data_IF_811274440997
#
_entry.id   IF_811274440997
#
_cell.length_a   1.000
_cell.length_b   1.000
_cell.length_c   1.000
_cell.angle_alpha   90.00
_cell.angle_beta   90.00
_cell.angle_gamma   90.00
#
_symmetry.space_group_name_H-M   'P 1'
#
loop_
_entity.id
_entity.type
_entity.pdbx_description
1 polymer ?
#
# COMPACT_ATOMS: atom_id res chain seq x y z
N UNK A 1 -5.28 5.95 8.81
CA UNK A 1 -3.78 6.53 8.80
C UNK A 1 -3.76 7.92 8.18
N UNK A 2 -2.95 8.92 9.30
CA UNK A 2 -2.65 9.77 9.26
C UNK A 2 -1.90 10.61 8.22
N UNK A 3 -1.48 11.28 7.28
CA UNK A 3 0.15 11.85 7.30
C UNK A 3 -0.38 13.05 7.14
N UNK A 4 1.21 14.14 8.09
CA UNK A 4 0.73 15.30 8.21
C UNK A 4 2.47 16.07 8.00
N UNK A 5 1.99 16.91 6.95
CA UNK A 5 3.35 17.89 6.82
C UNK A 5 3.44 19.16 7.62
N UNK A 6 4.36 18.04 8.69
CA UNK A 6 4.91 19.15 9.37
C UNK A 6 5.92 18.43 10.45
N UNK A 7 6.18 19.14 11.96
CA UNK A 7 7.26 19.17 12.88
C UNK A 7 6.87 17.63 13.77
N UNK A 8 7.34 17.06 15.06
CA UNK A 8 7.11 16.02 15.60
C UNK A 8 5.84 16.89 16.59
N UNK A 9 5.73 17.86 16.93
CA UNK A 9 4.79 18.54 18.13
C UNK A 9 3.48 18.72 17.36
N UNK A 10 3.54 19.05 16.04
CA UNK A 10 2.51 19.16 15.33
C UNK A 10 1.53 17.76 15.16
N UNK A 11 3.01 16.42 15.04
CA UNK A 11 1.90 15.28 15.04
C UNK A 11 1.38 14.68 16.45
N UNK A 12 1.79 15.49 17.44
CA UNK A 12 1.55 14.67 18.64
C UNK A 12 0.14 15.73 19.23
N UNK A 13 -0.18 16.75 19.15
CA UNK A 13 -1.00 17.81 18.98
C UNK A 13 -1.99 17.42 17.99
N UNK A 14 -1.87 16.74 16.91
CA UNK A 14 -3.10 16.42 16.34
C UNK A 14 -3.44 14.66 16.13
N UNK A 15 -2.52 13.74 17.49
CA UNK A 15 -3.05 13.07 17.73
C UNK A 15 -4.08 12.85 18.77
N UNK A 16 -3.75 14.28 19.81
CA UNK A 16 -4.92 14.84 20.83
C UNK A 16 -5.86 15.05 19.92
N UNK A 17 -6.11 15.58 19.32
CA UNK A 17 -7.53 16.11 18.80
C UNK A 17 -7.90 15.18 17.86
N UNK A 18 -7.38 14.24 17.30
CA UNK A 18 -7.51 12.85 16.58
C UNK A 18 -8.54 12.20 18.01
N UNK A 19 -8.12 12.27 19.15
CA UNK A 19 -8.66 11.37 20.47
C UNK A 19 -9.83 12.05 21.07
N UNK A 20 -9.75 13.19 20.86
CA UNK A 20 -10.99 13.95 21.26
C UNK A 20 -12.10 14.06 20.95
N UNK A 21 -11.99 13.94 18.92
CA UNK A 21 -13.03 13.40 18.50
C UNK A 21 -13.35 11.55 18.55
N UNK A 22 -12.67 11.37 18.63
CA UNK A 22 -13.03 9.27 18.48
C UNK A 22 -13.83 9.43 19.89
N UNK A 23 -13.22 10.09 21.25
CA UNK A 23 -13.87 10.06 22.48
C UNK A 23 -15.64 9.51 22.44
N UNK A 24 -16.09 10.94 21.64
CA UNK A 24 -17.70 10.70 22.03
C UNK A 24 -18.32 9.42 20.34
N UNK A 25 -17.37 8.56 20.06
CA UNK A 25 -17.90 7.29 19.46
C UNK A 25 -17.65 6.44 20.09
N UNK A 26 -17.03 6.41 21.50
CA UNK A 26 -16.75 5.53 21.94
C UNK A 26 -15.50 4.62 21.99
N UNK A 27 -14.30 5.32 21.01
CA UNK A 27 -13.44 4.82 20.30
C UNK A 27 -12.06 5.27 21.30
N UNK A 28 -10.85 4.44 21.62
CA UNK A 28 -9.59 4.67 21.99
C UNK A 28 -8.86 4.49 20.95
N UNK A 29 -7.90 5.68 21.34
CA UNK A 29 -6.43 5.24 20.34
C UNK A 29 -5.28 3.93 21.13
N UNK A 30 -5.21 2.77 20.53
CA UNK A 30 -4.20 1.42 21.17
C UNK A 30 -3.01 2.32 21.09
N UNK A 31 -1.95 3.04 22.47
CA UNK A 31 -0.70 3.50 22.52
C UNK A 31 0.30 2.48 21.62
N UNK A 32 -0.04 1.04 21.94
CA UNK A 32 0.91 0.01 21.51
C UNK A 32 0.49 -0.01 20.15
N UNK A 33 -0.38 0.15 19.27
CA UNK A 33 -0.87 0.40 17.68
C UNK A 33 -0.20 1.24 16.84
N UNK A 34 -0.18 2.63 17.92
CA UNK A 34 0.07 4.03 17.10
C UNK A 34 1.68 4.13 17.23
N UNK A 35 2.13 4.44 16.32
CA UNK A 35 3.74 4.89 16.20
C UNK A 35 3.58 6.08 15.27
N UNK A 36 4.17 6.70 15.77
CA UNK A 36 5.00 7.82 14.71
C UNK A 36 6.28 7.64 13.91
N UNK A 37 5.84 8.01 12.35
CA UNK A 37 7.38 7.10 11.89
C UNK A 37 7.50 8.13 10.54
N UNK A 38 8.24 8.78 10.67
CA UNK A 38 9.04 9.64 9.67
C UNK A 38 8.97 9.11 8.37
N UNK A 39 8.61 9.94 7.39
CA UNK A 39 8.52 9.26 5.25
C UNK A 39 9.57 8.33 4.93
N UNK A 40 10.90 9.17 5.52
CA UNK A 40 12.47 8.49 4.81
C UNK A 40 12.42 7.37 5.23
N UNK A 41 12.02 7.13 6.54
CA UNK A 41 12.44 5.54 6.81
C UNK A 41 11.07 4.27 6.53
N UNK A 42 10.47 4.95 5.99
CA UNK A 42 9.16 3.94 5.82
C UNK A 42 8.45 3.49 6.32
N UNK A 43 7.03 2.65 6.45
CA UNK A 43 6.44 2.43 7.25
C UNK A 43 5.49 1.07 6.12
N UNK A 44 5.17 -0.19 6.83
CA UNK A 44 4.68 -1.04 6.13
C UNK A 44 3.16 -0.59 6.46
N UNK A 45 2.03 -0.38 5.74
CA UNK A 45 0.56 -0.74 5.26
C UNK A 45 0.53 -1.43 4.96
N UNK A 46 -1.36 -2.29 5.36
CA UNK A 46 -2.19 -3.38 4.22
C UNK A 46 -0.99 -4.08 3.28
N UNK A 47 0.39 -4.58 4.13
CA UNK A 47 1.06 -5.49 3.43
C UNK A 47 2.25 -4.76 2.68
N UNK A 48 1.90 -3.56 2.22
CA UNK A 48 2.94 -2.30 1.36
C UNK A 48 3.85 -1.50 2.48
N UNK A 49 5.17 -1.52 2.18
CA UNK A 49 6.26 -0.74 2.56
C UNK A 49 6.55 0.17 1.46
N UNK A 50 5.61 1.72 2.55
CA UNK A 50 5.79 3.34 1.79
C UNK A 50 7.09 3.47 2.04
N UNK A 51 7.67 4.36 1.37
CA UNK A 51 8.89 4.96 1.64
C UNK A 51 9.04 6.27 0.36
N UNK A 52 9.77 7.47 1.41
CA UNK A 52 10.29 8.19 0.25
C UNK A 52 10.97 8.94 -0.06
N UNK A 53 12.42 7.92 -1.36
CA UNK A 53 13.26 8.30 -1.80
C UNK A 53 13.60 9.41 -2.83
N UNK A 54 14.56 9.37 -3.14
CA UNK A 54 15.01 10.35 -4.00
C UNK A 54 15.25 9.68 -4.84
N UNK A 55 15.03 10.06 -6.51
CA UNK A 55 15.29 9.17 -7.56
C UNK A 55 16.46 8.82 -8.41
N UNK A 56 17.49 7.99 -8.06
CA UNK A 56 18.54 8.34 -8.73
C UNK A 56 19.08 9.11 -9.72
N UNK A 57 19.90 9.75 -9.90
CA UNK A 57 20.17 10.96 -11.45
C UNK A 57 19.64 11.89 -11.27
N UNK A 58 18.33 12.07 -9.88
CA UNK A 58 17.65 13.51 -10.05
C UNK A 58 17.58 14.17 -8.63
N UNK A 59 17.31 15.39 -8.58
CA UNK A 59 17.46 16.07 -6.91
C UNK A 59 15.49 15.63 -7.23
N UNK A 60 14.72 14.76 -7.90
CA UNK A 60 13.36 14.53 -7.59
C UNK A 60 13.26 13.66 -6.70
N UNK A 61 12.01 14.15 -5.45
CA UNK A 61 11.88 13.27 -4.50
C UNK A 61 10.31 12.08 -5.01
N UNK A 62 10.52 11.30 -4.68
CA UNK A 62 8.57 10.46 -4.90
C UNK A 62 8.52 9.41 -4.05
N UNK A 63 7.51 9.37 -3.79
CA UNK A 63 6.92 7.67 -3.08
C UNK A 63 7.12 6.74 -3.73
N UNK A 64 7.77 5.83 -3.23
CA UNK A 64 8.05 4.16 -3.73
C UNK A 64 6.88 3.35 -2.54
N UNK A 65 6.35 2.64 -3.05
CA UNK A 65 5.69 1.53 -2.80
C UNK A 65 5.82 -0.26 -3.03
N UNK A 66 6.75 -0.59 -1.99
CA UNK A 66 7.50 -1.51 -2.12
C UNK A 66 6.50 -2.50 -1.46
N UNK A 67 6.93 -4.02 -1.57
CA UNK A 67 6.09 -5.04 -0.97
C UNK A 67 6.85 -5.68 0.68
N UNK A 68 6.13 -5.38 1.47
CA UNK A 68 7.00 -5.82 2.70
C UNK A 68 6.85 -6.68 2.89
N UNK A 69 8.11 -7.30 3.89
CA UNK A 69 8.61 -9.09 3.95
C UNK A 69 7.70 -9.52 4.46
N UNK A 70 6.66 -9.44 5.28
CA UNK A 70 6.05 -10.05 6.01
C UNK A 70 4.91 -11.32 4.77
N UNK A 71 4.35 -10.40 4.26
CA UNK A 71 3.53 -11.13 2.82
C UNK A 71 4.20 -11.33 2.09
N UNK A 72 5.49 -11.74 1.55
CA UNK A 72 6.08 -12.21 0.83
C UNK A 72 6.72 -13.42 1.75
N UNK A 73 6.88 -13.84 3.35
CA UNK A 73 7.29 -14.97 3.78
C UNK A 73 6.11 -15.63 3.61
N UNK A 74 4.95 -15.18 3.55
CA UNK A 74 3.54 -15.85 4.37
C UNK A 74 3.00 -16.33 2.43
N UNK A 75 3.61 -16.02 1.77
CA UNK A 75 3.30 -16.80 0.21
C UNK A 75 4.31 -17.76 0.23
N UNK A 76 5.59 -17.41 0.78
CA UNK A 76 6.08 -19.03 0.72
C UNK A 76 6.00 -19.81 1.39
N UNK A 77 5.09 -19.51 2.61
CA UNK A 77 5.02 -20.30 3.67
C UNK A 77 3.76 -20.69 3.11
N UNK A 78 2.80 -20.75 2.22
CA UNK A 78 1.94 -21.16 1.59
C UNK A 78 1.88 -22.60 0.84
N UNK A 79 3.43 -21.71 -0.59
CA UNK A 79 4.09 -22.62 -1.35
C UNK A 79 4.68 -23.59 -0.64
N UNK A 80 5.57 -23.50 0.47
CA UNK A 80 5.96 -24.27 0.97
C UNK A 80 4.90 -25.43 1.61
N UNK A 81 3.93 -25.37 2.02
CA UNK A 81 2.99 -26.19 2.76
C UNK A 81 2.01 -26.99 1.73
N UNK A 82 2.10 -26.44 0.49
CA UNK A 82 1.82 -27.38 -0.79
C UNK A 82 2.50 -27.83 -1.44
N UNK A 83 3.89 -27.68 -1.45
CA UNK A 83 4.99 -28.76 -2.30
C UNK A 83 5.83 -29.30 -1.18
N UNK A 84 5.33 -29.81 -0.07
CA UNK A 84 5.81 -30.84 0.66
C UNK A 84 6.57 -31.95 0.06
N UNK A 85 7.87 -32.59 0.45
CA UNK A 85 8.64 -33.35 -0.37
C UNK A 85 7.15 -35.17 0.06
N UNK A 86 7.09 -35.00 1.10
CA UNK A 86 6.51 -36.33 1.64
C UNK A 86 4.79 -36.14 1.05
N UNK A 87 4.26 -34.98 0.43
CA UNK A 87 3.09 -34.77 -0.44
C UNK A 87 2.77 -36.06 -1.44
N UNK A 88 1.69 -36.82 -1.76
CA UNK A 88 1.20 -37.24 -2.54
C UNK A 88 0.28 -36.96 -3.28
N UNK A 89 -0.43 -35.78 -2.92
CA UNK A 89 -1.05 -34.77 -3.85
C UNK A 89 -0.97 -35.02 -5.20
N UNK A 90 -2.17 -35.35 -5.97
CA UNK A 90 -2.34 -34.56 -7.48
C UNK A 90 -1.54 -33.43 -7.91
N UNK A 91 -0.60 -33.60 -8.87
CA UNK A 91 0.00 -32.66 -9.42
C UNK A 91 -0.46 -31.59 -9.85
N UNK A 92 -1.50 -32.18 -10.76
CA UNK A 92 -2.68 -31.08 -11.45
C UNK A 92 -3.39 -29.85 -10.08
N UNK A 93 -3.97 -30.74 -8.81
CA UNK A 93 -4.61 -29.74 -8.32
C UNK A 93 -3.82 -29.26 -7.28
N UNK A 94 -2.55 -29.46 -6.84
CA UNK A 94 -1.60 -28.37 -6.28
C UNK A 94 -1.28 -27.44 -7.43
N UNK A 95 -1.16 -27.63 -8.89
CA UNK A 95 -0.74 -26.70 -9.87
C UNK A 95 -2.09 -25.37 -9.88
N UNK A 96 -3.13 -26.24 -9.62
CA UNK A 96 -4.63 -25.35 -9.39
C UNK A 96 -4.49 -24.37 -8.33
N UNK A 97 -4.41 -24.58 -7.46
CA UNK A 97 -4.55 -24.33 -5.78
C UNK A 97 -3.22 -22.99 -6.17
N UNK A 98 -1.43 -23.18 -6.55
CA UNK A 98 -0.95 -22.64 -6.21
C UNK A 98 -0.86 -21.52 -7.44
N UNK A 99 -1.52 -21.56 -8.47
CA UNK A 99 -2.01 -20.87 -9.43
C UNK A 99 -3.06 -19.87 -9.11
N UNK A 100 -3.82 -19.96 -8.42
CA UNK A 100 -4.98 -19.00 -7.73
C UNK A 100 -4.34 -18.68 -6.77
N UNK A 101 -3.56 -19.36 -5.96
CA UNK A 101 -2.85 -18.05 -4.80
C UNK A 101 -1.83 -17.09 -5.42
N UNK A 102 -0.85 -17.47 -6.16
CA UNK A 102 -0.17 -16.59 -7.00
C UNK A 102 -0.44 -15.69 -7.74
N UNK A 103 -1.75 -16.14 -8.52
CA UNK A 103 -2.49 -14.77 -9.42
C UNK A 103 -3.54 -14.04 -8.48
N UNK A 104 -3.49 -14.49 -7.52
CA UNK A 104 -4.44 -13.07 -6.49
C UNK A 104 -3.12 -12.53 -5.66
N UNK A 105 -2.40 -12.66 -5.21
CA UNK A 105 -1.31 -12.39 -4.56
C UNK A 105 -0.64 -11.15 -5.63
N UNK A 106 -0.23 -11.99 -6.75
CA UNK A 106 0.18 -10.75 -7.98
C UNK A 106 -0.69 -9.37 -8.72
N UNK A 107 -1.75 -9.47 -8.50
CA UNK A 107 -2.65 -8.98 -8.56
C UNK A 107 -2.59 -8.06 -7.73
N UNK A 108 -2.89 -8.45 -6.79
CA UNK A 108 -3.25 -7.10 -5.48
C UNK A 108 -1.81 -6.49 -5.48
N UNK A 109 -0.53 -6.79 -5.68
CA UNK A 109 0.74 -6.21 -5.26
C UNK A 109 1.31 -5.69 -6.52
N UNK A 110 0.48 -5.55 -7.94
CA UNK A 110 1.20 -5.66 -9.17
C UNK A 110 1.30 -3.86 -9.20
N UNK A 111 0.74 -2.78 -8.15
CA UNK A 111 0.85 -1.44 -7.81
C UNK A 111 2.22 -1.11 -7.01
N UNK A 112 2.67 -2.19 -6.54
CA UNK A 112 3.98 -2.17 -5.94
C UNK A 112 5.22 -2.08 -7.36
N UNK A 113 6.32 -1.86 -6.39
CA UNK A 113 8.04 -1.90 -7.25
C UNK A 113 7.95 -3.21 -6.91
N UNK A 114 7.74 -4.12 -7.88
CA UNK A 114 7.99 -5.59 -7.36
C UNK A 114 8.29 -6.75 -8.44
N UNK A 115 8.93 -6.11 -9.51
CA UNK A 115 9.21 -7.00 -10.75
C UNK A 115 10.52 -7.73 -10.26
N UNK A 116 11.00 -7.50 -9.31
CA UNK A 116 12.73 -8.55 -9.27
C UNK A 116 11.75 -9.50 -7.80
N UNK A 117 10.95 -9.39 -7.02
CA UNK A 117 10.27 -9.84 -5.99
C UNK A 117 9.59 -11.04 -7.03
N UNK A 118 8.79 -10.74 -7.58
CA UNK A 118 8.24 -11.20 -8.71
C UNK A 118 8.86 -12.42 -9.49
N UNK A 119 9.79 -12.13 -9.99
CA UNK A 119 11.04 -13.29 -10.37
C UNK A 119 11.70 -13.75 -9.66
N UNK A 120 11.87 -13.35 -8.24
CA UNK A 120 12.99 -14.28 -7.35
C UNK A 120 11.54 -15.31 -6.89
N UNK A 121 10.43 -14.88 -7.03
CA UNK A 121 9.11 -15.71 -6.32
C UNK A 121 8.55 -16.93 -7.64
N UNK A 122 8.85 -16.13 -8.55
CA UNK A 122 8.97 -17.17 -9.53
C UNK A 122 9.77 -18.47 -10.06
N UNK A 123 10.89 -17.95 -9.18
CA UNK A 123 12.18 -18.99 -9.32
C UNK A 123 11.99 -20.16 -8.35
N UNK A 124 12.03 -19.35 -6.67
CA UNK A 124 11.47 -20.15 -5.82
C UNK A 124 10.17 -21.15 -5.96
N UNK A 125 9.30 -20.52 -6.47
CA UNK A 125 8.49 -21.49 -7.02
C UNK A 125 8.29 -22.46 -7.84
N UNK A 126 9.27 -22.23 -8.61
CA UNK A 126 9.57 -23.19 -9.92
C UNK A 126 10.40 -24.09 -9.45
N UNK A 127 11.78 -23.91 -8.36
CA UNK A 127 12.15 -25.02 -7.77
C UNK A 127 11.64 -26.21 -6.72
N UNK A 128 10.69 -24.95 -5.84
CA UNK A 128 9.64 -26.28 -4.96
C UNK A 128 9.17 -26.98 -6.04
N UNK A 129 8.33 -26.73 -6.91
CA UNK A 129 7.31 -27.53 -7.65
C UNK A 129 8.54 -28.95 -8.47
N UNK A 130 9.71 -28.77 -8.80
CA UNK A 130 10.82 -29.31 -9.23
C UNK A 130 11.04 -30.29 -8.04
N UNK A 131 11.49 -29.61 -7.24
CA UNK A 131 11.94 -30.83 -6.21
C UNK A 131 11.11 -31.46 -5.69
N UNK A 132 9.77 -31.16 -5.53
CA UNK A 132 8.79 -31.93 -5.23
C UNK A 132 8.13 -33.00 -6.14
N UNK A 133 8.25 -32.71 -7.50
CA UNK A 133 7.53 -33.85 -8.58
C UNK A 133 9.30 -34.47 -8.83
N UNK A 134 10.62 -34.38 -8.45
CA UNK A 134 11.33 -35.49 -8.65
C UNK A 134 10.92 -36.41 -6.84
N UNK A 135 10.59 -35.73 -6.10
CA UNK A 135 10.56 -36.64 -5.01
C UNK A 135 9.36 -37.70 -5.18
N UNK A 136 8.25 -37.16 -5.97
CA UNK A 136 6.84 -37.90 -6.39
C UNK A 136 7.02 -39.17 -7.40
N UNK A 137 7.38 -38.45 -8.21
CA UNK A 137 7.46 -39.57 -8.99
C UNK A 137 8.75 -40.17 -9.14
N UNK A 138 10.07 -39.93 -8.31
CA UNK A 138 11.43 -40.54 -8.39
C UNK A 138 12.22 -40.37 -9.44
N UNK A 139 12.26 -38.90 -9.87
CA UNK A 139 12.68 -38.88 -11.01
C UNK A 139 14.20 -38.54 -10.70
N UNK A 140 15.52 -38.30 -11.18
CA UNK A 140 16.46 -37.85 -11.44
C UNK A 140 16.89 -36.28 -12.26
N UNK A 141 17.36 -35.65 -12.00
CA UNK A 141 17.78 -34.41 -12.69
C UNK A 141 17.72 -34.26 -14.39
N UNK A 142 18.16 -35.71 -14.55
CA UNK A 142 18.16 -35.93 -16.27
C UNK A 142 16.96 -36.33 -16.60
N UNK A 143 15.83 -36.53 -16.13
CA UNK A 143 14.31 -36.89 -16.39
C UNK A 143 13.73 -35.60 -16.29
N UNK A 144 13.95 -34.77 -15.68
CA UNK A 144 13.46 -33.56 -15.17
C UNK A 144 13.84 -32.76 -17.08
N UNK A 145 14.96 -32.33 -17.18
CA UNK A 145 15.52 -32.15 -18.09
C UNK A 145 14.83 -32.63 -19.65
N UNK A 146 14.76 -33.81 -19.21
CA UNK A 146 14.11 -34.55 -20.92
C UNK A 146 12.62 -34.14 -21.01
N UNK A 147 11.67 -34.17 -19.32
CA UNK A 147 10.45 -33.63 -19.85
C UNK A 147 10.19 -32.20 -19.68
N UNK A 148 11.24 -31.73 -19.53
CA UNK A 148 10.63 -30.03 -19.53
C UNK A 148 11.68 -29.33 -20.10
N UNK A 149 12.15 -29.76 -20.57
CA UNK A 149 13.19 -29.18 -21.59
C UNK A 149 12.81 -29.35 -23.40
N UNK A 150 12.06 -28.85 -24.34
CA UNK A 150 11.82 -28.76 -25.53
C UNK A 150 13.00 -29.47 -26.42
N UNK A 151 12.84 -29.54 -28.06
CA UNK A 151 14.07 -29.83 -28.61
C UNK A 151 14.60 -28.81 -29.12
N UNK A 152 14.37 -27.71 -28.70
CA UNK A 152 15.13 -26.65 -28.75
C UNK A 152 15.95 -25.86 -27.29
N UNK A 153 15.93 -27.15 -26.93
CA UNK A 153 16.58 -26.58 -24.97
C UNK A 153 16.06 -25.79 -24.55
N UNK A 154 14.50 -25.06 -25.01
CA UNK A 154 13.87 -24.52 -24.34
C UNK A 154 13.34 -24.49 -22.34
N UNK A 155 13.45 -24.30 -21.54
CA UNK A 155 12.55 -24.62 -20.27
C UNK A 155 11.23 -24.66 -20.67
N UNK A 156 9.99 -25.50 -20.31
CA UNK A 156 9.03 -25.59 -20.67
C UNK A 156 8.22 -25.11 -18.90
N UNK A 157 7.26 -24.85 -18.88
CA UNK A 157 6.83 -24.58 -17.70
C UNK A 157 6.01 -25.68 -17.19
N UNK A 158 5.92 -26.31 -15.94
CA UNK A 158 5.42 -27.41 -15.27
C UNK A 158 4.36 -27.37 -15.71
N UNK A 159 3.87 -28.46 -15.96
CA UNK A 159 2.32 -29.12 -16.21
C UNK A 159 2.22 -30.21 -15.94
N UNK A 160 0.74 -30.14 -15.45
CA UNK A 160 0.29 -31.75 -15.32
C UNK A 160 -1.23 -31.35 -15.73
N UNK A 161 -1.80 -32.22 -16.47
CA UNK A 161 -2.86 -32.43 -17.38
C UNK A 161 -3.66 -31.59 -17.95
N UNK A 162 -2.95 -30.71 -18.85
CA UNK A 162 -3.45 -29.22 -19.33
C UNK A 162 -3.17 -28.27 -18.22
N UNK A 163 -2.98 -28.24 -16.95
CA UNK A 163 -2.78 -27.09 -16.07
C UNK A 163 -1.33 -26.67 -16.00
N UNK A 164 -0.74 -25.80 -16.30
CA UNK A 164 0.44 -25.43 -16.30
C UNK A 164 0.51 -24.53 -14.93
N UNK A 165 1.84 -24.31 -14.85
CA UNK A 165 2.61 -23.47 -13.59
C UNK A 165 2.38 -21.63 -13.76
N UNK A 166 1.76 -21.28 -13.31
CA UNK A 166 1.28 -20.04 -13.57
C UNK A 166 2.60 -18.62 -13.51
N UNK A 167 2.53 -18.28 -14.52
CA UNK A 167 4.30 -17.04 -15.00
C UNK A 167 3.96 -15.75 -14.14
N UNK A 168 4.55 -15.75 -12.78
CA UNK A 168 4.37 -14.73 -12.14
C UNK A 168 4.87 -13.40 -12.47
N UNK A 169 6.15 -13.55 -13.65
CA UNK A 169 6.81 -12.41 -14.23
C UNK A 169 6.27 -11.81 -15.16
N UNK A 170 4.79 -12.75 -15.86
CA UNK A 170 4.17 -12.46 -16.58
C UNK A 170 3.37 -11.26 -16.70
N UNK A 171 3.27 -11.19 -15.15
CA UNK A 171 2.44 -9.91 -14.40
C UNK A 171 2.82 -8.30 -14.65
N UNK A 172 2.05 -7.54 -15.28
CA UNK A 172 2.28 -6.48 -15.69
C UNK A 172 2.15 -5.51 -14.89
N UNK A 173 3.48 -4.99 -14.08
CA UNK A 173 3.25 -4.20 -12.82
C UNK A 173 2.90 -2.65 -13.38
N UNK A 174 1.47 -2.16 -12.79
CA UNK A 174 1.29 -0.47 -13.71
C UNK A 174 1.53 -0.02 -11.77
N UNK A 175 2.56 0.79 -12.22
CA UNK A 175 2.91 1.59 -11.23
C UNK A 175 1.72 2.73 -11.10
N UNK A 176 1.27 3.13 -9.75
CA UNK A 176 0.15 4.01 -9.86
C UNK A 176 0.34 5.42 -10.39
N UNK A 177 -0.43 5.79 -11.96
CA UNK A 177 -0.09 7.22 -12.47
C UNK A 177 -0.79 8.48 -11.59
N UNK A 178 -0.21 9.13 -10.85
CA UNK A 178 -0.97 10.26 -10.53
C UNK A 178 -2.08 10.37 -11.66
N UNK A 179 -3.18 10.36 -11.16
CA UNK A 179 -4.21 11.22 -11.72
C UNK A 179 -4.87 12.49 -11.26
N UNK A 180 -4.04 13.76 -11.94
CA UNK A 180 -4.00 14.90 -11.02
C UNK A 180 -5.53 15.16 -10.46
N UNK A 181 -5.38 16.14 -9.89
CA UNK A 181 -6.29 17.40 -9.03
C UNK A 181 -7.31 17.74 -9.30
N UNK A 182 -8.20 16.41 -10.27
CA UNK A 182 -9.92 16.91 -10.40
C UNK A 182 -10.44 16.38 -9.47
N UNK A 183 -10.60 17.16 -8.27
CA UNK A 183 -11.66 17.19 -7.19
C UNK A 183 -12.77 17.60 -7.83
N UNK A 184 -13.19 17.29 -8.92
CA UNK A 184 -14.69 17.50 -8.81
C UNK A 184 -15.55 16.86 -8.15
N UNK A 185 -15.86 16.55 -7.06
CA UNK A 185 -16.90 15.91 -5.84
C UNK A 185 -17.78 17.14 -4.99
N UNK A 186 -19.43 16.51 -5.03
CA UNK A 186 -19.97 17.84 -4.48
C UNK A 186 -20.19 17.61 -3.08
N UNK A 187 -19.33 19.04 -3.00
CA UNK A 187 -20.14 19.65 -1.80
C UNK A 187 -20.48 20.77 -1.91
N UNK A 188 -21.50 20.56 -2.03
CA UNK A 188 -22.05 22.28 -2.09
C UNK A 188 -22.37 22.79 -0.50
N UNK A 189 -21.47 23.69 -0.22
CA UNK A 189 -21.65 24.55 0.95
C UNK A 189 -22.96 24.66 0.97
N UNK A 190 -23.77 24.95 2.03
CA UNK A 190 -24.82 25.17 1.87
C UNK A 190 -25.26 26.97 1.90
N UNK A 191 -25.21 27.52 0.57
CA UNK A 191 -25.07 29.18 0.65
C UNK A 191 -25.93 29.65 1.88
N UNK A 192 -25.05 30.63 2.72
CA UNK A 192 -26.13 30.74 3.89
C UNK A 192 -27.17 31.65 3.43
N UNK A 193 -28.56 31.30 4.19
CA UNK A 193 -29.47 31.61 4.04
C UNK A 193 -30.00 32.85 3.76
N UNK A 194 -30.04 34.05 2.75
CA UNK A 194 -30.61 35.32 3.12
C UNK A 194 -31.85 35.57 3.73
N UNK A 195 -32.09 35.78 4.98
CA UNK A 195 -32.80 36.03 5.83
C UNK A 195 -33.56 37.43 4.60
N UNK A 196 -34.65 37.59 5.08
CA UNK A 196 -35.21 38.73 4.27
C UNK A 196 -35.00 40.01 5.18
N UNK A 197 -35.02 40.81 4.94
CA UNK A 197 -34.83 41.92 5.59
C UNK A 197 -36.71 42.77 5.48
N UNK A 198 -36.89 42.59 6.96
CA UNK A 198 -38.15 43.20 7.41
C UNK A 198 -37.30 44.62 8.31
N UNK A 199 -38.18 45.91 7.98
CA UNK A 199 -37.70 47.18 8.49
C UNK A 199 -38.62 47.85 9.28
N UNK A 200 -37.47 48.58 10.16
CA UNK A 200 -38.14 50.01 10.61
C UNK A 200 -38.05 49.35 12.46
N UNK A 201 -37.58 50.26 13.47
CA UNK A 201 -37.63 51.76 12.92
C UNK A 201 -36.27 52.33 13.88
N UNK A 202 -35.89 53.82 14.17
CA UNK A 202 -35.14 54.16 14.25
C UNK A 202 -34.66 54.34 15.74
N UNK A 203 -33.28 53.79 16.81
CA UNK A 203 -33.32 54.61 18.11
C UNK A 203 -31.86 53.72 18.78
N UNK A 204 -30.96 54.65 19.15
CA UNK A 204 -30.30 54.82 20.30
C UNK A 204 -29.06 53.76 20.57
N UNK A 205 -27.70 54.01 20.12
CA UNK A 205 -26.84 53.24 21.09
C UNK A 205 -26.58 52.08 21.23
N UNK A 206 -25.28 51.68 20.55
CA UNK A 206 -24.00 51.42 21.33
C UNK A 206 -23.07 50.72 20.41
N UNK A 207 -21.60 51.01 20.51
CA UNK A 207 -20.29 50.37 20.55
C UNK A 207 -20.20 49.12 20.03
N UNK A 208 -18.61 49.22 19.21
CA UNK A 208 -17.22 48.42 19.64
C UNK A 208 -17.83 46.96 18.44
N UNK A 209 -16.98 46.61 17.69
CA UNK A 209 -15.66 47.26 17.21
C UNK A 209 -15.39 46.76 15.48
N UNK A 210 -14.85 48.20 14.93
CA UNK A 210 -14.37 47.73 13.63
C UNK A 210 -13.09 47.97 13.91
N UNK A 211 -12.31 46.75 13.81
CA UNK A 211 -10.63 46.67 13.17
C UNK A 211 -10.66 45.39 12.52
N UNK A 212 -10.09 45.70 11.62
CA UNK A 212 -8.86 44.61 11.29
C UNK A 212 -8.86 43.13 10.81
N UNK A 213 -9.48 43.02 10.05
CA UNK A 213 -9.75 41.55 9.14
C UNK A 213 -8.91 41.18 8.28
N UNK A 214 -7.60 42.47 7.80
CA UNK A 214 -7.28 42.83 6.43
C UNK A 214 -5.96 42.44 6.96
N UNK A 215 -5.48 42.98 8.20
CA UNK A 215 -3.47 43.28 8.56
C UNK A 215 -2.99 41.51 9.55
N UNK A 216 -3.92 40.80 9.06
CA UNK A 216 -3.34 39.14 9.75
C UNK A 216 -3.01 38.51 8.89
N UNK A 217 -3.11 39.03 7.96
CA UNK A 217 -2.70 38.00 6.93
C UNK A 217 -1.60 38.12 5.93
N UNK A 218 -0.88 39.22 6.10
CA UNK A 218 0.34 39.19 5.52
C UNK A 218 1.73 39.33 6.23
N UNK A 219 1.46 38.88 7.77
CA UNK A 219 2.55 38.53 8.68
C UNK A 219 2.92 37.22 9.08
N UNK A 220 1.98 36.21 8.74
CA UNK A 220 2.61 34.55 8.62
C UNK A 220 2.62 33.99 7.41
N UNK A 221 3.33 34.77 6.12
CA UNK A 221 4.20 33.87 5.30
C UNK A 221 5.26 34.21 5.51
N UNK A 222 6.07 32.79 5.82
CA UNK A 222 7.48 32.55 6.03
C UNK A 222 8.05 32.57 4.12
N UNK A 223 8.47 32.98 4.08
CA UNK A 223 9.68 33.41 2.46
C UNK A 223 10.15 31.83 2.59
N UNK A 224 9.78 30.98 1.56
CA UNK A 224 10.35 30.60 0.55
C UNK A 224 11.44 30.11 1.02
N UNK A 225 11.48 28.70 2.20
CA UNK A 225 12.83 28.12 1.94
C UNK A 225 12.80 26.39 2.35
N UNK A 226 13.60 25.79 1.09
CA UNK A 226 13.87 24.15 1.14
C UNK A 226 12.36 23.07 1.68
N UNK A 227 12.15 21.94 1.25
CA UNK A 227 10.83 20.95 1.24
C UNK A 227 11.40 20.37 2.56
N UNK A 228 10.24 20.50 3.14
CA UNK A 228 10.00 19.41 4.45
C UNK A 228 9.61 18.23 4.02
N UNK A 229 9.80 16.97 4.36
CA UNK A 229 9.50 15.78 4.43
C UNK A 229 7.66 15.37 5.43
N UNK A 230 6.66 15.14 4.70
CA UNK A 230 5.96 14.77 5.56
C UNK A 230 5.92 13.27 6.27
N UNK A 231 5.52 13.13 7.58
CA UNK A 231 5.06 12.45 8.70
C UNK A 231 4.06 11.69 8.87
N UNK A 232 3.66 10.18 9.74
CA UNK A 232 2.44 9.57 8.66
C UNK A 232 2.12 8.62 10.83
N UNK A 233 1.35 8.72 10.46
CA UNK A 233 0.68 8.27 11.61
C UNK A 233 -0.01 6.82 11.04
N UNK A 234 -0.71 5.45 11.57
CA UNK A 234 -0.78 4.72 10.80
C UNK A 234 -2.29 4.75 12.03
N UNK A 235 -2.90 3.38 11.50
CA UNK A 235 -4.73 3.24 12.40
C UNK A 235 -4.91 1.70 11.21
N UNK A 236 -5.58 0.85 12.30
CA UNK A 236 -6.47 -0.04 12.05
C UNK A 236 -7.54 -0.18 13.00
N UNK A 237 -8.83 0.22 12.95
CA UNK A 237 -9.84 0.44 13.93
C UNK A 237 -10.07 -1.35 13.94
N UNK A 238 -10.73 -1.27 15.02
CA UNK A 238 -11.39 -2.25 15.59
C UNK A 238 -12.82 -2.22 16.08
N UNK A 239 -13.91 -2.61 15.77
CA UNK A 239 -15.24 -2.55 15.99
C UNK A 239 -16.04 -3.60 16.93
N UNK A 240 -16.14 -3.21 18.05
CA UNK A 240 -16.67 -3.55 19.29
C UNK A 240 -17.70 -4.33 18.89
#
# INVERSE_FOLDING_TARGET
MVLVDGTHDDVETLREDIADVLQPLGLRLSEAKTQVVHMSDGFDFLGFRIQWRRKRGTDKWHVYTFIADRPIRQLKDKIRALTNRTSQQNPRDVLIRLNQIMRGWANYFKHAVCKATLSSLASFTWHRVISWWMALHRWKWKDVRRRLTDHNGRWQRPSADGIELFDLQAVTVTRYRYRGKRRNGPVATPAPRSVPTQQAPPGRLARAVKATHAELLERLLPRRRRRANPRVIKRKLDTS
#
